data_IF_317615298862
#
_entry.id   IF_317615298862
#
_cell.length_a   1.000
_cell.length_b   1.000
_cell.length_c   1.000
_cell.angle_alpha   90.00
_cell.angle_beta   90.00
_cell.angle_gamma   90.00
#
_symmetry.space_group_name_H-M   'P 1'
#
loop_
_entity.id
_entity.type
_entity.pdbx_description
1 polymer ?
#
# COMPACT_ATOMS: atom_id res chain seq x y z
N UNK A 1 -29.37 -26.23 -5.53
CA UNK A 1 -27.77 -25.58 -6.52
C UNK A 1 -26.72 -25.15 -5.46
N UNK A 2 -25.48 -24.79 -5.47
CA UNK A 2 -23.87 -25.46 -5.01
C UNK A 2 -24.33 -24.34 -4.27
N UNK A 3 -23.97 -24.41 -2.85
CA UNK A 3 -23.43 -23.03 -1.67
C UNK A 3 -22.04 -22.18 -2.65
N UNK A 4 -21.62 -23.15 -3.70
CA UNK A 4 -19.88 -22.56 -4.78
C UNK A 4 -20.55 -21.43 -5.43
N UNK A 5 -21.99 -21.53 -6.56
CA UNK A 5 -22.74 -20.25 -7.07
C UNK A 5 -22.38 -19.23 -6.49
N UNK A 6 -23.07 -19.14 -4.85
CA UNK A 6 -23.63 -17.67 -4.38
C UNK A 6 -21.99 -17.18 -4.22
N UNK A 7 -20.89 -18.34 -3.31
CA UNK A 7 -19.76 -17.67 -3.18
C UNK A 7 -18.98 -17.15 -4.28
N UNK A 8 -18.64 -17.58 -5.25
CA UNK A 8 -18.04 -17.01 -6.60
C UNK A 8 -18.92 -16.03 -6.72
N UNK A 9 -20.51 -15.62 -6.71
CA UNK A 9 -21.04 -14.28 -6.89
C UNK A 9 -20.43 -13.31 -5.77
N UNK A 10 -20.60 -13.37 -4.67
CA UNK A 10 -19.97 -12.40 -3.57
C UNK A 10 -18.59 -12.06 -4.07
N UNK A 11 -17.78 -13.04 -4.36
CA UNK A 11 -16.17 -12.73 -4.21
C UNK A 11 -16.16 -11.93 -5.75
N UNK A 12 -16.82 -12.33 -6.65
CA UNK A 12 -16.88 -11.21 -8.08
C UNK A 12 -17.61 -9.92 -8.08
N UNK A 13 -18.45 -10.16 -6.79
CA UNK A 13 -18.81 -8.46 -6.19
C UNK A 13 -18.17 -8.21 -5.64
N UNK A 14 -17.50 -8.12 -4.83
CA UNK A 14 -16.07 -7.90 -4.15
C UNK A 14 -15.43 -7.39 -4.80
N UNK A 15 -14.51 -8.07 -6.05
CA UNK A 15 -13.53 -7.59 -6.65
C UNK A 15 -13.95 -6.60 -7.73
N UNK A 16 -15.15 -6.64 -8.26
CA UNK A 16 -15.95 -5.27 -8.77
C UNK A 16 -16.18 -4.03 -7.81
N UNK A 17 -16.06 -4.28 -6.46
CA UNK A 17 -16.18 -3.23 -5.50
C UNK A 17 -14.80 -2.51 -5.52
N UNK A 18 -13.92 -3.88 -5.38
CA UNK A 18 -12.72 -3.13 -4.85
C UNK A 18 -11.87 -2.38 -6.17
N UNK A 19 -12.39 -2.69 -7.33
CA UNK A 19 -12.08 -1.56 -8.84
C UNK A 19 -12.64 -0.76 -8.62
N UNK A 20 -13.61 -0.16 -8.11
CA UNK A 20 -14.18 1.29 -7.85
C UNK A 20 -13.63 1.93 -7.06
N UNK A 21 -13.30 3.14 -7.91
CA UNK A 21 -11.88 3.81 -7.50
C UNK A 21 -13.54 5.46 -7.15
N UNK A 22 -13.58 4.67 -5.97
CA UNK A 22 -14.23 5.69 -4.49
C UNK A 22 -13.47 7.02 -4.53
N UNK A 23 -14.13 8.07 -4.13
CA UNK A 23 -13.39 9.33 -3.66
C UNK A 23 -12.83 9.11 -2.00
N UNK A 24 -13.80 8.52 -1.56
CA UNK A 24 -13.03 8.20 -0.19
C UNK A 24 -12.12 7.32 -0.05
N UNK A 25 -11.74 6.24 -0.76
CA UNK A 25 -10.80 5.25 -0.79
C UNK A 25 -9.42 6.14 -1.70
N UNK A 26 -9.54 7.07 -2.51
CA UNK A 26 -9.06 7.82 -3.06
C UNK A 26 -8.05 8.52 -1.67
N UNK A 27 -8.59 9.17 -1.40
CA UNK A 27 -8.54 10.09 -0.05
C UNK A 27 -7.91 9.58 0.92
N UNK A 28 -8.45 8.35 1.39
CA UNK A 28 -7.31 7.31 2.04
C UNK A 28 -6.23 6.95 1.84
N UNK A 29 -6.05 6.17 0.82
CA UNK A 29 -4.69 6.01 -0.35
C UNK A 29 -3.72 7.51 -0.05
N UNK A 30 -4.31 8.53 -0.22
CA UNK A 30 -3.79 9.81 -0.27
C UNK A 30 -3.00 10.29 0.66
N UNK A 31 -3.93 10.07 2.02
CA UNK A 31 -3.43 10.61 3.50
C UNK A 31 -2.16 9.03 3.81
N UNK A 32 -2.25 8.23 3.28
CA UNK A 32 -1.32 6.48 3.67
C UNK A 32 -0.33 7.11 2.79
N UNK A 33 -0.14 7.51 1.62
CA UNK A 33 0.85 7.65 0.83
C UNK A 33 1.62 9.32 1.53
N UNK A 34 0.83 10.40 2.03
CA UNK A 34 1.67 11.47 2.57
C UNK A 34 2.23 10.78 4.16
N UNK A 35 1.51 9.93 4.78
CA UNK A 35 2.07 10.09 5.83
C UNK A 35 3.54 8.97 5.72
N UNK A 36 3.15 8.09 4.82
CA UNK A 36 4.11 7.44 4.31
C UNK A 36 5.47 8.50 4.20
N UNK A 37 5.24 9.30 3.05
CA UNK A 37 6.60 10.05 2.52
C UNK A 37 6.70 11.13 3.55
N UNK A 38 6.15 11.68 4.64
CA UNK A 38 6.27 12.27 5.83
C UNK A 38 6.97 11.30 6.55
N UNK A 39 7.25 10.29 7.08
CA UNK A 39 8.28 8.99 7.83
C UNK A 39 9.33 8.80 6.95
N UNK A 40 9.63 8.65 5.43
CA UNK A 40 10.53 8.74 4.72
C UNK A 40 11.49 10.04 4.77
N UNK A 41 10.75 10.89 4.39
CA UNK A 41 11.37 11.63 4.52
C UNK A 41 12.14 12.51 6.27
N UNK A 42 11.15 12.23 7.05
CA UNK A 42 12.02 12.00 8.43
C UNK A 42 13.33 11.44 8.61
N UNK A 43 12.88 10.07 7.87
CA UNK A 43 14.44 8.90 7.58
C UNK A 43 15.09 9.44 7.58
N UNK A 44 15.14 9.96 6.10
CA UNK A 44 16.25 10.41 5.39
C UNK A 44 17.12 11.74 6.03
N UNK A 45 16.07 12.43 6.41
CA UNK A 45 16.54 13.74 7.35
C UNK A 45 17.65 13.51 8.40
N UNK A 46 17.13 12.50 9.33
CA UNK A 46 17.78 11.76 10.36
C UNK A 46 19.14 10.63 9.61
N UNK A 47 19.01 10.21 8.63
CA UNK A 47 20.37 9.18 7.92
C UNK A 47 21.77 10.32 7.53
N UNK A 48 20.53 11.35 6.56
CA UNK A 48 21.76 12.50 6.49
C UNK A 48 22.22 13.45 7.84
N UNK A 49 21.91 13.51 8.85
CA UNK A 49 22.19 14.71 9.99
C UNK A 49 23.42 13.74 11.31
N UNK A 50 23.25 12.05 10.96
CA UNK A 50 24.42 11.17 10.74
C UNK A 50 25.43 11.31 10.07
N UNK A 51 25.75 11.78 8.87
CA UNK A 51 26.65 12.26 7.59
C UNK A 51 27.48 11.19 7.40
N UNK A 52 26.21 10.30 7.49
CA UNK A 52 26.02 8.96 6.48
C UNK A 52 26.80 9.60 4.89
N UNK A 53 27.61 9.24 4.36
CA UNK A 53 28.34 9.35 3.35
C UNK A 53 27.16 8.57 1.94
N UNK A 54 26.77 7.95 1.84
CA UNK A 54 25.84 7.37 1.11
C UNK A 54 24.79 7.98 0.61
N UNK A 55 24.05 9.39 1.55
CA UNK A 55 23.13 9.87 0.77
C UNK A 55 23.85 11.28 0.07
N UNK A 56 24.90 11.43 0.03
CA UNK A 56 25.76 12.51 -0.91
C UNK A 56 25.30 11.75 -1.92
N UNK A 57 25.63 10.39 -2.59
CA UNK A 57 25.34 10.37 -3.72
C UNK A 57 23.71 9.65 -4.36
N UNK A 58 23.79 10.84 -5.07
CA UNK A 58 22.31 10.69 -5.94
C UNK A 58 21.60 9.49 -6.32
N UNK A 59 22.37 8.87 -6.58
CA UNK A 59 22.08 7.51 -7.22
C UNK A 59 21.61 6.25 -5.69
N UNK A 60 22.26 6.13 -4.60
CA UNK A 60 22.33 5.85 -3.85
C UNK A 60 21.60 6.13 -2.88
N UNK A 61 20.80 7.56 -3.16
CA UNK A 61 19.74 8.19 -2.83
C UNK A 61 18.40 7.46 -3.06
N UNK A 62 18.70 7.58 -4.31
CA UNK A 62 17.31 6.77 -5.56
C UNK A 62 17.22 5.51 -5.20
N UNK A 63 18.22 4.58 -5.09
CA UNK A 63 18.03 3.25 -4.78
C UNK A 63 17.46 2.71 -3.14
N UNK A 64 17.77 3.60 -2.37
CA UNK A 64 17.24 3.85 -1.18
C UNK A 64 15.63 3.49 -0.96
N UNK A 65 15.32 4.82 -1.57
CA UNK A 65 13.55 5.58 -1.71
C UNK A 65 13.36 4.38 -2.62
N UNK A 66 13.50 3.57 -3.81
CA UNK A 66 12.71 2.70 -4.59
C UNK A 66 13.21 1.79 -3.47
N UNK A 67 13.96 1.07 -2.38
CA UNK A 67 13.70 -0.42 -1.72
C UNK A 67 12.55 0.22 -0.73
N UNK A 68 12.82 1.02 -0.19
CA UNK A 68 11.88 1.77 1.08
C UNK A 68 10.39 1.76 0.16
N UNK A 69 9.73 2.53 -1.11
CA UNK A 69 8.75 2.00 -1.40
C UNK A 69 8.71 0.67 -1.64
N UNK A 70 9.30 -0.23 -2.41
CA UNK A 70 9.00 -1.47 -2.74
C UNK A 70 8.70 -2.28 -1.57
N UNK A 71 9.00 -2.35 -0.25
CA UNK A 71 9.10 -2.66 0.81
C UNK A 71 7.31 -1.92 1.34
N UNK A 72 6.89 -0.56 1.24
CA UNK A 72 5.77 -0.27 0.90
C UNK A 72 4.57 -0.26 0.56
N UNK A 73 4.95 -0.34 -1.17
CA UNK A 73 4.16 -0.90 -1.68
C UNK A 73 2.95 -1.95 -1.39
N UNK A 74 3.20 -3.09 -0.57
CA UNK A 74 2.45 -4.11 -0.28
C UNK A 74 0.91 -3.38 1.01
N UNK A 75 1.86 -2.31 1.66
CA UNK A 75 1.27 -1.81 2.43
C UNK A 75 0.34 -0.99 2.12
N UNK A 76 0.90 0.16 0.89
CA UNK A 76 0.06 1.25 0.06
C UNK A 76 -1.30 0.70 -0.44
N UNK A 77 -0.73 -0.60 -1.44
CA UNK A 77 -1.86 -1.02 -1.93
C UNK A 77 -2.93 -2.21 -1.18
N UNK A 78 -2.91 -2.43 0.33
CA UNK A 78 -3.78 -3.15 0.61
C UNK A 78 -5.06 -2.60 0.77
N UNK A 79 -5.82 -1.02 0.36
CA UNK A 79 -6.69 -0.96 0.22
C UNK A 79 -7.51 -1.14 -1.34
N UNK A 80 -6.81 -1.49 -2.41
CA UNK A 80 -7.13 -2.37 -3.31
C UNK A 80 -6.84 -3.72 -3.93
N UNK A 81 -6.19 -4.55 -2.64
CA UNK A 81 -6.38 -6.06 -2.59
C UNK A 81 -8.07 -6.04 -1.96
N UNK A 82 -8.49 -6.80 -2.81
CA UNK A 82 -9.91 -7.49 -2.50
C UNK A 82 -9.93 -8.16 -1.38
N UNK A 83 -10.65 -7.77 -0.17
CA UNK A 83 -10.94 -8.32 1.05
C UNK A 83 -11.22 -9.83 0.60
N UNK A 84 -10.26 -10.86 0.86
CA UNK A 84 -10.86 -12.06 0.85
C UNK A 84 -11.10 -12.25 2.48
N UNK A 85 -13.09 -12.26 2.48
CA UNK A 85 -13.42 -12.38 3.50
C UNK A 85 -13.08 -13.85 3.71
N UNK A 86 -12.58 -14.07 4.97
CA UNK A 86 -12.80 -15.14 5.41
C UNK A 86 -14.17 -16.59 5.50
N UNK A 87 -14.36 -17.55 4.93
CA UNK A 87 -15.67 -18.07 4.90
C UNK A 87 -15.58 -17.80 6.29
N UNK A 88 -17.40 -17.16 6.75
CA UNK A 88 -17.62 -16.96 8.10
C UNK A 88 -18.28 -18.69 8.44
N UNK A 89 -17.35 -19.12 9.57
CA UNK A 89 -17.63 -20.15 9.56
C UNK A 89 -18.24 -20.13 11.03
N UNK A 90 -19.92 -20.52 10.75
CA UNK A 90 -20.46 -20.69 11.43
C UNK A 90 -21.15 -19.60 12.68
#
# INVERSE_FOLDING_TARGET
MSKSRKQRKLAARSAAEARRLTPGKVLRLLLKTLAFALLVSLLVTLLASLGIPVFENFWMQLAVMLIVYLLAYPYLMSEFRPRRNPPTER
#
